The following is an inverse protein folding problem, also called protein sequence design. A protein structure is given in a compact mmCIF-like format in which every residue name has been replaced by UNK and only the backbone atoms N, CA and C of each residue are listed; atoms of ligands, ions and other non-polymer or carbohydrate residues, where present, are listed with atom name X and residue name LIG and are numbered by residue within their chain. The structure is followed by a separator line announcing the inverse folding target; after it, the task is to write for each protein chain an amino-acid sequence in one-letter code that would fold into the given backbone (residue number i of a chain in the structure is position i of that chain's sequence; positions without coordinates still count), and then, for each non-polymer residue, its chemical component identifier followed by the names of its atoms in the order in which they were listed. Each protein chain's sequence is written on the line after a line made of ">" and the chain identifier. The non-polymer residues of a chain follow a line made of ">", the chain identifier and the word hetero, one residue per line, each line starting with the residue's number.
data_IF_570528351678
#
_entry.id   IF_570528351678
#
_cell.length_a   1.000
_cell.length_b   1.000
_cell.length_c   1.000
_cell.angle_alpha   90.00
_cell.angle_beta   90.00
_cell.angle_gamma   90.00
#
_symmetry.space_group_name_H-M   'P 1'
#
loop_
_entity.id
_entity.type
_entity.pdbx_description
1 polymer ?
#
# COMPACT_ATOMS: atom_id res chain seq x y z
N UNK A 1 -0.82 -10.58 -66.38
CA UNK A 1 -0.52 -11.93 -65.57
C UNK A 1 0.74 -11.45 -64.42
N UNK A 2 1.74 -10.43 -64.55
CA UNK A 2 2.59 -10.05 -63.55
C UNK A 2 2.03 -8.72 -62.85
N UNK A 3 1.37 -7.90 -62.92
CA UNK A 3 0.38 -7.49 -62.07
C UNK A 3 -0.55 -7.97 -61.23
N UNK A 4 -0.84 -8.81 -61.67
CA UNK A 4 -1.82 -9.67 -60.46
C UNK A 4 -1.44 -10.14 -59.19
N UNK A 5 -0.08 -10.64 -59.57
CA UNK A 5 0.46 -11.32 -58.53
C UNK A 5 0.87 -10.51 -57.08
N UNK A 6 1.28 -9.47 -57.68
CA UNK A 6 1.72 -8.06 -56.93
C UNK A 6 0.15 -7.81 -55.55
N UNK A 7 -0.81 -7.93 -56.40
CA UNK A 7 -2.32 -7.61 -54.91
C UNK A 7 -2.45 -8.87 -54.46
N UNK A 8 -1.75 -10.04 -54.69
CA UNK A 8 -1.78 -11.00 -53.54
C UNK A 8 -0.96 -10.97 -52.54
N UNK A 9 -0.15 -10.75 -52.69
CA UNK A 9 1.38 -10.57 -52.21
C UNK A 9 1.10 -9.57 -50.98
N UNK A 10 0.40 -8.71 -51.38
CA UNK A 10 0.33 -7.42 -50.61
C UNK A 10 -1.06 -7.59 -49.38
N UNK A 11 -1.83 -8.36 -49.65
CA UNK A 11 -2.74 -9.42 -48.72
C UNK A 11 -2.48 -9.59 -47.24
N UNK A 12 -1.21 -10.46 -47.68
CA UNK A 12 -0.92 -11.40 -46.39
C UNK A 12 -0.06 -10.83 -45.08
N UNK A 13 0.14 -9.05 -45.20
CA UNK A 13 0.87 -8.19 -44.26
C UNK A 13 -0.41 -7.62 -43.54
N UNK A 14 -1.40 -7.81 -43.51
CA UNK A 14 -2.58 -7.11 -42.44
C UNK A 14 -3.48 -8.12 -41.24
N UNK A 15 -2.06 -8.93 -40.44
CA UNK A 15 -2.02 -8.82 -39.09
C UNK A 15 -2.16 -7.50 -38.45
N UNK A 16 -3.56 -7.58 -38.40
CA UNK A 16 -4.46 -6.92 -37.21
C UNK A 16 -4.23 -7.36 -35.80
N UNK A 17 -3.01 -7.24 -34.99
CA UNK A 17 -2.43 -7.43 -34.00
C UNK A 17 -3.40 -6.36 -33.35
N UNK A 18 -5.06 -6.69 -33.14
CA UNK A 18 -5.94 -6.14 -32.51
C UNK A 18 -5.31 -6.05 -31.02
N UNK A 19 -4.47 -4.88 -30.05
CA UNK A 19 -4.13 -4.57 -28.99
C UNK A 19 -5.97 -4.31 -28.49
N UNK A 20 -6.30 -5.81 -28.44
CA UNK A 20 -7.83 -5.60 -26.97
C UNK A 20 -7.48 -6.04 -25.81
N UNK A 21 -7.93 -5.57 -24.92
CA UNK A 21 -8.26 -6.05 -23.64
C UNK A 21 -8.83 -6.97 -23.76
N UNK A 22 -8.14 -8.20 -23.04
CA UNK A 22 -8.47 -9.03 -22.87
C UNK A 22 -9.18 -9.74 -21.45
N UNK A 23 -10.04 -9.54 -20.82
CA UNK A 23 -10.42 -9.99 -19.81
C UNK A 23 -10.05 -11.60 -19.40
N UNK A 24 -8.44 -11.25 -18.07
CA UNK A 24 -8.15 -12.31 -17.42
C UNK A 24 -8.90 -13.47 -16.38
N UNK A 25 -9.10 -12.25 -15.78
CA UNK A 25 -9.91 -12.64 -14.37
C UNK A 25 -11.04 -11.77 -13.70
N UNK A 26 -11.79 -12.27 -13.50
CA UNK A 26 -12.81 -11.89 -11.82
C UNK A 26 -12.13 -12.13 -10.49
N UNK A 27 -12.03 -11.36 -9.92
CA UNK A 27 -11.89 -11.56 -8.58
C UNK A 27 -12.53 -10.43 -7.50
N UNK A 28 -13.15 -11.14 -6.17
CA UNK A 28 -14.09 -10.30 -5.60
C UNK A 28 -13.38 -9.16 -5.01
N UNK A 29 -13.43 -8.44 -4.33
CA UNK A 29 -12.46 -7.06 -3.60
C UNK A 29 -11.93 -6.30 -4.39
N UNK A 30 -11.74 -5.20 -3.76
CA UNK A 30 -10.42 -3.78 -4.46
C UNK A 30 -9.31 -4.42 -4.04
N UNK A 31 -8.38 -4.51 -5.04
CA UNK A 31 -7.04 -4.67 -4.52
C UNK A 31 -6.46 -3.20 -4.71
N UNK A 32 -5.24 -3.22 -4.11
CA UNK A 32 -4.17 -2.18 -4.60
C UNK A 32 -2.96 -2.69 -5.08
N UNK A 33 -2.39 -1.72 -5.92
CA UNK A 33 -1.06 -2.44 -6.74
C UNK A 33 -0.21 -1.32 -6.20
N UNK A 34 1.08 -2.21 -6.34
CA UNK A 34 2.44 -1.32 -5.95
C UNK A 34 3.33 -1.91 -6.23
N UNK A 35 4.88 -1.59 -6.32
CA UNK A 35 5.81 -2.10 -7.08
C UNK A 35 7.07 -2.32 -6.12
N UNK A 36 7.77 -3.54 -6.22
CA UNK A 36 8.61 -3.83 -5.24
C UNK A 36 10.15 -3.20 -5.31
N UNK A 37 11.21 -3.52 -4.27
CA UNK A 37 12.82 -2.69 -4.97
C UNK A 37 13.35 -3.10 -6.24
N UNK A 38 12.89 -4.23 -7.00
CA UNK A 38 13.43 -4.73 -7.99
C UNK A 38 12.53 -4.32 -9.10
N UNK A 39 11.50 -3.67 -8.93
CA UNK A 39 10.63 -2.73 -9.73
C UNK A 39 9.46 -4.28 -9.87
N UNK A 40 9.36 -5.18 -9.60
CA UNK A 40 8.14 -6.12 -10.12
C UNK A 40 6.73 -5.33 -9.78
N UNK A 41 5.84 -5.70 -10.04
CA UNK A 41 4.68 -4.87 -10.02
C UNK A 41 3.84 -6.35 -9.27
N UNK A 42 3.28 -6.16 -8.59
CA UNK A 42 2.09 -6.77 -7.79
C UNK A 42 0.97 -6.06 -6.80
N UNK A 43 0.14 -7.03 -6.67
CA UNK A 43 -0.83 -6.57 -5.93
C UNK A 43 -1.06 -7.14 -4.84
N UNK A 44 -2.17 -6.29 -3.81
CA UNK A 44 -2.68 -7.21 -2.54
C UNK A 44 -4.02 -6.76 -2.17
N UNK A 45 -4.71 -7.63 -1.24
CA UNK A 45 -5.41 -7.17 -0.57
C UNK A 45 -5.74 -7.80 0.65
N UNK A 46 -6.39 -7.19 1.46
CA UNK A 46 -6.49 -7.33 3.13
C UNK A 46 -7.61 -7.82 3.12
N UNK A 47 -7.54 -8.94 4.00
CA UNK A 47 -9.01 -9.72 4.44
C UNK A 47 -9.03 -9.18 5.88
N UNK A 48 -9.83 -8.34 6.34
CA UNK A 48 -10.44 -8.10 7.57
C UNK A 48 -10.80 -8.73 8.51
N UNK A 49 -11.06 -10.09 8.34
CA UNK A 49 -12.02 -10.81 9.60
C UNK A 49 -11.11 -11.92 9.43
N UNK A 50 -9.75 -12.19 8.81
CA UNK A 50 -8.53 -12.83 9.09
C UNK A 50 -7.32 -12.42 9.46
N UNK A 51 -7.52 -10.85 9.32
CA UNK A 51 -5.70 -10.10 9.38
C UNK A 51 -5.06 -10.49 8.91
N UNK A 52 -5.07 -10.99 7.43
CA UNK A 52 -4.37 -10.95 6.81
C UNK A 52 -4.22 -10.45 5.33
N UNK A 53 -2.93 -10.12 4.92
CA UNK A 53 -2.67 -9.57 3.64
C UNK A 53 -1.81 -10.39 2.51
N UNK A 54 -2.69 -10.50 1.50
CA UNK A 54 -2.31 -11.35 0.56
C UNK A 54 -1.62 -10.73 -0.24
N UNK A 55 -0.30 -11.23 -0.99
CA UNK A 55 0.05 -10.00 -2.09
C UNK A 55 0.14 -11.51 -2.91
N UNK A 56 0.02 -10.83 -4.49
CA UNK A 56 -0.35 -11.89 -5.63
C UNK A 56 0.70 -11.41 -6.74
N UNK A 57 1.08 -12.29 -7.39
CA UNK A 57 2.18 -11.31 -8.41
C UNK A 57 0.72 -11.21 -10.14
N UNK A 58 1.21 -10.45 -11.07
CA UNK A 58 0.50 -10.51 -11.84
C UNK A 58 -0.54 -11.48 -12.72
N UNK A 59 0.23 -12.97 -12.51
CA UNK A 59 -0.24 -14.26 -13.20
C UNK A 59 -1.01 -14.65 -12.41
N UNK A 60 -2.20 -13.61 -11.34
CA UNK A 60 -2.88 -14.18 -10.26
C UNK A 60 -2.95 -15.02 -8.89
N UNK A 61 -1.42 -16.04 -9.09
CA UNK A 61 -0.16 -16.27 -8.20
C UNK A 61 -0.13 -15.82 -6.59
N UNK A 62 -0.41 -16.70 -5.90
CA UNK A 62 0.05 -16.02 -4.31
C UNK A 62 1.27 -16.03 -3.53
N UNK A 63 2.05 -14.91 -3.83
CA UNK A 63 3.06 -14.84 -3.72
C UNK A 63 3.57 -14.80 -1.99
N UNK A 64 3.02 -13.97 -1.30
CA UNK A 64 3.09 -14.60 0.05
C UNK A 64 1.94 -13.75 0.61
N UNK A 65 1.81 -14.18 2.09
CA UNK A 65 0.41 -13.97 3.02
C UNK A 65 1.28 -13.32 4.14
N UNK A 66 0.68 -12.40 4.65
CA UNK A 66 1.34 -11.74 5.61
C UNK A 66 0.01 -11.29 7.24
N UNK A 67 0.62 -11.63 8.20
CA UNK A 67 -0.61 -11.11 9.08
C UNK A 67 -0.31 -9.68 9.54
N UNK A 68 -1.17 -8.87 9.40
CA UNK A 68 -1.46 -7.84 9.54
C UNK A 68 -1.98 -7.79 10.90
N UNK A 69 -0.97 -7.27 12.48
CA UNK A 69 -1.61 -7.20 13.53
C UNK A 69 -2.60 -5.61 13.68
N UNK A 70 -3.39 -5.50 14.07
CA UNK A 70 -4.86 -4.54 14.46
C UNK A 70 -4.05 -4.65 15.88
N UNK A 71 -3.91 -3.15 16.23
CA UNK A 71 -4.38 -2.63 17.62
C UNK A 71 -5.73 -2.74 18.12
N UNK A 72 -6.18 -3.53 19.26
CA UNK A 72 -7.55 -3.73 19.21
C UNK A 72 -8.82 -2.58 19.16
N UNK A 73 -9.71 -2.42 18.69
CA UNK A 73 -10.69 -1.27 18.52
C UNK A 73 -10.12 -0.73 17.04
N UNK A 74 -9.33 -1.07 16.71
CA UNK A 74 -8.58 -0.28 14.98
C UNK A 74 -9.12 -0.89 14.01
N UNK A 75 -9.20 0.13 12.88
CA UNK A 75 -9.40 -0.26 11.74
C UNK A 75 -8.47 -0.17 10.76
N UNK A 76 -7.96 -0.64 9.56
CA UNK A 76 -7.21 -0.22 8.54
C UNK A 76 -7.46 0.85 8.18
N UNK A 77 -6.48 1.94 8.02
CA UNK A 77 -6.95 2.69 7.16
C UNK A 77 -6.18 2.94 5.91
N UNK A 78 -4.94 2.75 5.88
CA UNK A 78 -4.14 2.39 4.57
C UNK A 78 -2.74 1.30 5.06
N UNK A 79 -2.81 0.41 3.52
CA UNK A 79 -1.73 0.14 3.82
C UNK A 79 -0.75 0.90 2.24
N UNK A 80 0.00 1.12 2.81
CA UNK A 80 0.83 2.65 2.41
C UNK A 80 2.10 2.73 1.85
N UNK A 81 2.86 1.43 2.12
CA UNK A 81 3.96 0.75 1.19
C UNK A 81 4.38 -0.49 1.25
N UNK A 82 4.40 -1.01 0.66
CA UNK A 82 5.27 -2.76 0.66
C UNK A 82 7.01 -2.87 0.32
N UNK A 83 7.80 -3.47 1.17
CA UNK A 83 9.36 -3.56 0.31
C UNK A 83 9.63 -4.67 1.16
N UNK A 84 10.78 -5.20 0.65
CA UNK A 84 11.69 -5.95 1.00
C UNK A 84 12.78 -5.93 1.82
N UNK A 85 13.49 -4.40 1.05
CA UNK A 85 15.04 -3.63 1.43
C UNK A 85 14.49 -2.56 1.52
N UNK A 86 13.63 -1.82 1.72
CA UNK A 86 13.24 -0.40 2.80
C UNK A 86 13.72 -0.07 4.15
N UNK A 87 13.32 -0.78 4.80
CA UNK A 87 13.34 -0.71 6.46
C UNK A 87 14.46 -2.07 7.41
N UNK A 88 14.50 -3.07 6.55
CA UNK A 88 15.70 -4.27 6.74
C UNK A 88 16.67 -4.26 5.76
N UNK A 89 17.71 -5.10 5.83
CA UNK A 89 18.57 -5.45 4.86
C UNK A 89 18.18 -7.57 4.45
N UNK A 90 17.57 -7.48 5.01
CA UNK A 90 17.17 -9.18 4.43
C UNK A 90 16.60 -8.85 3.32
N UNK A 91 15.06 -10.02 2.87
CA UNK A 91 14.16 -10.30 1.85
C UNK A 91 12.70 -10.76 2.12
N UNK A 92 12.95 -9.94 3.50
CA UNK A 92 11.54 -10.53 3.88
C UNK A 92 10.67 -9.39 3.08
N UNK A 93 9.13 -9.53 3.46
CA UNK A 93 8.54 -8.46 3.14
C UNK A 93 8.40 -7.38 4.01
N UNK A 94 8.18 -6.33 3.81
CA UNK A 94 7.75 -5.44 4.82
C UNK A 94 6.41 -4.60 4.81
N UNK A 95 5.65 -4.21 5.22
CA UNK A 95 4.24 -3.08 5.43
C UNK A 95 4.59 -2.15 6.28
N UNK A 96 4.26 -0.99 5.42
CA UNK A 96 4.29 -0.03 6.64
C UNK A 96 2.49 0.50 5.99
N UNK A 97 1.72 0.44 7.45
CA UNK A 97 0.42 0.75 7.05
C UNK A 97 -0.12 1.60 8.13
N UNK A 98 -1.12 2.62 7.84
CA UNK A 98 -1.99 3.48 8.77
C UNK A 98 -2.88 2.52 9.23
N UNK A 99 -3.47 3.03 10.66
CA UNK A 99 -4.89 2.15 11.45
C UNK A 99 -5.38 3.53 12.40
N UNK A 100 -6.89 3.35 12.19
CA UNK A 100 -7.91 4.35 12.91
C UNK A 100 -8.80 4.05 13.62
N UNK A 101 -8.83 4.67 14.74
CA UNK A 101 -10.23 4.55 16.00
C UNK A 101 -10.67 5.88 15.95
N UNK A 102 -11.75 5.72 16.07
CA UNK A 102 -13.15 6.46 16.23
C UNK A 102 -13.59 6.50 17.36
N UNK A 103 -13.43 7.69 18.04
CA UNK A 103 -14.11 7.83 19.32
C UNK A 103 -15.27 7.99 19.71
N UNK A 104 -16.32 7.02 19.78
CA UNK A 104 -17.71 6.81 20.07
C UNK A 104 -18.55 7.49 20.75
N UNK A 105 -17.55 7.98 21.80
CA UNK A 105 -18.32 9.06 22.56
C UNK A 105 -19.04 10.33 22.50
N UNK A 106 -18.56 10.54 20.97
CA UNK A 106 -18.62 12.00 20.11
C UNK A 106 -19.77 11.84 19.46
N UNK A 107 -19.99 10.71 18.60
CA UNK A 107 -20.83 10.35 17.18
C UNK A 107 -22.71 10.24 17.49
N UNK A 108 -22.88 10.67 19.37
CA UNK A 108 -24.21 10.54 19.55
C UNK A 108 -24.70 12.16 20.00
N UNK A 109 -23.95 13.36 19.67
CA UNK A 109 -24.21 14.59 20.00
C UNK A 109 -25.05 15.41 18.47
N UNK A 110 -25.91 15.84 18.73
CA UNK A 110 -26.31 16.84 17.35
C UNK A 110 -25.29 18.02 17.12
N UNK A 111 -24.15 18.11 17.79
CA UNK A 111 -23.58 19.21 17.41
C UNK A 111 -22.81 19.08 16.24
N UNK A 112 -22.04 20.43 15.53
CA UNK A 112 -21.70 20.15 14.74
C UNK A 112 -20.48 19.83 15.08
N UNK A 113 -19.80 18.52 14.26
CA UNK A 113 -18.73 17.66 14.89
C UNK A 113 -17.19 18.14 13.82
N UNK A 114 -16.79 19.18 14.30
CA UNK A 114 -14.93 19.25 14.06
C UNK A 114 -14.89 17.65 14.06
N UNK A 115 -14.35 17.44 12.46
CA UNK A 115 -13.96 15.66 12.57
C UNK A 115 -12.78 15.49 12.85
N UNK A 116 -12.20 16.78 13.68
CA UNK A 116 -10.70 16.48 14.06
C UNK A 116 -11.02 15.83 15.35
N UNK A 117 -11.77 16.01 16.16
CA UNK A 117 -11.47 15.64 17.64
C UNK A 117 -11.72 14.39 18.29
N UNK A 118 -11.78 13.55 17.18
CA UNK A 118 -12.94 11.99 17.36
C UNK A 118 -11.67 10.98 16.69
N UNK A 119 -10.98 11.13 15.71
CA UNK A 119 -10.08 10.33 14.97
C UNK A 119 -8.36 10.22 15.41
N UNK A 120 -8.12 8.94 15.66
CA UNK A 120 -6.61 8.90 16.36
C UNK A 120 -6.25 8.02 15.23
N UNK A 121 -5.04 7.94 14.47
CA UNK A 121 -4.51 7.55 13.76
C UNK A 121 -3.35 6.47 14.66
N UNK A 122 -2.88 5.57 13.71
CA UNK A 122 -1.41 4.79 14.29
C UNK A 122 -0.76 4.27 12.91
N UNK A 123 0.54 5.01 12.91
CA UNK A 123 1.32 4.30 12.03
C UNK A 123 2.27 3.41 12.46
N UNK A 124 2.13 2.22 11.59
CA UNK A 124 2.87 0.85 11.95
C UNK A 124 3.49 0.15 10.84
N UNK A 125 4.93 -0.05 11.30
CA UNK A 125 5.45 -1.03 9.80
C UNK A 125 5.80 -2.17 10.89
N UNK A 126 5.62 -3.61 9.72
CA UNK A 126 5.42 -4.52 10.19
C UNK A 126 6.78 -5.31 9.19
N UNK A 127 7.74 -6.92 9.55
CA UNK A 127 8.21 -7.68 8.74
C UNK A 127 6.52 -8.77 8.26
N UNK A 128 7.35 -9.69 7.41
CA UNK A 128 6.75 -11.03 6.70
C UNK A 128 6.15 -11.62 7.74
N UNK A 129 6.73 -11.73 9.36
CA UNK A 129 5.93 -12.73 10.03
C UNK A 129 4.62 -12.05 11.41
N UNK A 130 4.42 -10.86 10.56
CA UNK A 130 3.53 -9.81 11.42
C UNK A 130 4.36 -9.00 12.70
N UNK A 131 5.85 -8.73 12.94
CA UNK A 131 6.64 -8.42 14.12
C UNK A 131 6.30 -6.85 13.53
N UNK A 132 6.34 -6.28 14.94
CA UNK A 132 6.26 -4.60 14.77
C UNK A 132 7.68 -4.05 15.03
N UNK A 133 7.74 -3.62 13.73
CA UNK A 133 9.49 -2.88 13.31
C UNK A 133 9.29 -1.41 14.26
N UNK A 134 8.65 -0.53 13.77
CA UNK A 134 7.73 0.93 13.76
C UNK A 134 6.38 0.44 14.46
N UNK A 135 6.10 1.44 15.79
CA UNK A 135 4.69 1.72 15.65
C UNK A 135 4.95 3.62 16.49
N UNK A 136 4.15 4.15 15.63
CA UNK A 136 4.08 5.70 16.08
C UNK A 136 2.49 6.23 16.10
N UNK A 137 2.64 6.47 17.19
CA UNK A 137 0.68 6.81 17.52
C UNK A 137 0.68 8.29 17.06
N UNK A 138 -0.55 8.86 16.86
CA UNK A 138 -1.19 9.70 16.32
C UNK A 138 -0.83 10.42 15.16
N UNK A 139 -0.26 9.25 14.17
CA UNK A 139 0.19 9.40 12.95
C UNK A 139 -0.54 8.41 11.81
N UNK A 140 -0.32 9.25 10.66
CA UNK A 140 -0.49 8.02 9.43
C UNK A 140 -0.07 9.09 7.90
N UNK A 141 0.85 9.53 8.30
CA UNK A 141 1.44 9.99 7.11
C UNK A 141 3.12 10.09 7.14
N UNK A 142 3.58 9.57 6.17
CA UNK A 142 5.39 9.53 6.04
C UNK A 142 6.14 10.19 5.10
N UNK A 143 6.90 10.46 4.88
CA UNK A 143 8.44 10.59 3.82
C UNK A 143 9.36 9.42 3.98
N UNK A 144 10.03 8.96 3.29
CA UNK A 144 11.47 8.47 2.81
C UNK A 144 12.43 9.52 1.53
N UNK A 145 13.00 10.21 2.30
CA UNK A 145 14.04 10.78 2.09
C UNK A 145 15.68 10.03 1.92
N UNK A 146 16.34 10.21 0.61
CA UNK A 146 17.42 9.71 0.36
C UNK A 146 18.61 10.61 0.07
N UNK A 147 19.39 10.70 0.75
CA UNK A 147 21.13 11.87 0.53
C UNK A 147 22.28 11.16 1.01
N UNK A 148 22.97 11.23 0.29
CA UNK A 148 24.53 10.76 0.25
C UNK A 148 24.70 9.07 0.46
N UNK A 149 23.66 8.54 -0.13
CA UNK A 149 23.34 7.42 0.67
C UNK A 149 22.64 6.76 1.71
N UNK A 150 22.42 8.09 2.83
CA UNK A 150 21.66 7.65 3.62
C UNK A 150 19.87 8.00 3.94
N UNK A 151 19.06 7.12 4.09
CA UNK A 151 17.58 7.35 4.22
C UNK A 151 17.42 7.52 5.38
N UNK A 152 16.56 8.16 5.58
CA UNK A 152 15.83 8.21 6.59
C UNK A 152 14.13 8.54 6.42
N UNK A 153 13.44 7.74 7.70
CA UNK A 153 12.05 7.81 7.43
C UNK A 153 11.73 8.80 8.34
N UNK A 154 10.68 9.90 7.96
CA UNK A 154 10.10 11.09 8.64
C UNK A 154 8.32 10.61 8.78
N UNK A 155 8.15 10.69 9.99
CA UNK A 155 6.56 10.59 10.59
C UNK A 155 5.85 11.63 10.94
N UNK A 156 5.10 12.09 10.29
CA UNK A 156 4.19 13.20 10.44
C UNK A 156 3.27 12.63 11.87
N UNK A 157 3.53 13.67 12.97
CA UNK A 157 2.74 12.98 13.95
C UNK A 157 1.57 14.58 14.50
N UNK A 158 0.33 14.30 14.68
CA UNK A 158 -0.62 15.31 14.99
C UNK A 158 -0.84 15.09 16.87
N UNK A 159 -0.38 16.37 16.58
CA UNK A 159 -0.08 16.49 18.20
C UNK A 159 -1.70 16.64 19.24
N UNK A 160 -2.65 17.02 18.46
CA UNK A 160 -4.28 16.79 18.68
C UNK A 160 -4.92 15.92 18.45
N UNK A 161 -6.09 15.63 18.61
CA UNK A 161 -7.10 14.45 17.86
C UNK A 161 -6.69 15.66 16.38
N UNK A 162 -6.90 14.67 15.44
CA UNK A 162 -7.30 15.14 13.94
C UNK A 162 -5.95 15.54 13.61
N UNK A 163 -6.65 17.02 12.66
CA UNK A 163 -5.89 17.15 11.45
C UNK A 163 -5.12 19.20 12.19
N UNK A 164 -5.94 19.78 13.46
CA UNK A 164 -5.54 20.69 13.59
C UNK A 164 -3.85 21.27 13.67
N UNK A 165 -3.68 22.14 13.34
CA UNK A 165 -1.95 23.26 12.97
C UNK A 165 -1.11 22.64 13.93
N UNK A 166 -0.90 21.42 15.07
CA UNK A 166 0.15 21.31 15.91
C UNK A 166 0.47 19.67 15.26
N UNK A 167 1.78 19.99 14.32
CA UNK A 167 2.01 19.19 14.18
C UNK A 167 3.58 18.77 14.95
N UNK A 168 3.98 17.44 14.97
CA UNK A 168 5.62 17.22 14.87
C UNK A 168 6.09 15.99 13.78
N UNK A 169 7.16 16.34 13.18
CA UNK A 169 8.26 15.62 12.66
C UNK A 169 8.93 14.79 13.49
N UNK A 170 9.00 12.93 13.57
CA UNK A 170 9.68 12.22 14.46
C UNK A 170 10.55 11.71 12.69
N UNK A 171 12.16 11.89 12.95
CA UNK A 171 12.51 11.05 12.18
C UNK A 171 13.36 10.07 12.90
N UNK A 172 13.44 9.18 11.99
CA UNK A 172 14.57 7.89 11.93
C UNK A 172 15.13 7.60 11.28
N UNK A 173 16.87 7.16 11.45
CA UNK A 173 17.34 6.52 10.50
C UNK A 173 17.24 4.81 10.33
N UNK A 174 17.10 4.61 8.86
CA UNK A 174 16.84 3.61 8.18
C UNK A 174 17.96 2.63 7.94
N UNK A 175 18.46 1.33 8.41
CA UNK A 175 19.37 0.36 8.66
C UNK A 175 19.79 0.09 6.90
N UNK A 176 20.93 0.18 6.67
CA UNK A 176 21.70 0.12 4.87
C UNK A 176 22.79 -1.57 5.19
#
# INVERSE_FOLDING_TARGET
>A
MKTLIIIFGLMLLVSTGFSQLVKEEVVEGRFKTFQIDNGEAKYLRYDKKAEIISIYNLDHTIWKSVKLPLPKGHLLDEIKLVSTKTFNNDEAVEILYSCVVYDSEYFNTETVMDEDNYITFTLNIINENGEVLLKEDHSNDYEIIESNGKKKLLVYKHLSKGFKTKSQTVVYSIPQ
#
